data_IF_477291887291
#
_entry.id   IF_477291887291
#
_cell.length_a   1.000
_cell.length_b   1.000
_cell.length_c   1.000
_cell.angle_alpha   90.00
_cell.angle_beta   90.00
_cell.angle_gamma   90.00
#
_symmetry.space_group_name_H-M   'P 1'
#
loop_
_entity.id
_entity.type
_entity.pdbx_description
1 polymer ?
#
# COMPACT_ATOMS: atom_id res chain seq x y z
N UNK A 1 36.06 -5.89 33.03
CA UNK A 1 34.29 -5.69 32.56
C UNK A 1 34.11 -6.95 32.10
N UNK A 2 33.18 -7.84 32.36
CA UNK A 2 32.71 -8.32 32.00
C UNK A 2 31.32 -7.88 31.33
N UNK A 3 31.96 -8.29 29.73
CA UNK A 3 30.96 -7.91 28.29
C UNK A 3 29.50 -9.03 28.70
N UNK A 4 28.60 -8.27 29.57
CA UNK A 4 27.15 -9.22 29.45
C UNK A 4 27.09 -9.50 28.28
N UNK A 5 27.42 -10.72 27.80
CA UNK A 5 26.67 -11.75 26.53
C UNK A 5 25.27 -11.25 26.46
N UNK A 6 24.42 -10.31 25.59
CA UNK A 6 23.54 -10.11 25.31
C UNK A 6 23.01 -11.59 24.61
N UNK A 7 21.89 -12.23 24.96
CA UNK A 7 21.20 -12.58 24.03
C UNK A 7 20.28 -12.49 22.95
N UNK A 8 20.98 -12.80 21.98
CA UNK A 8 20.91 -12.24 20.67
C UNK A 8 19.57 -12.96 20.20
N UNK A 9 18.63 -12.61 20.25
CA UNK A 9 17.49 -12.64 19.77
C UNK A 9 17.75 -13.42 18.16
N UNK A 10 17.01 -14.83 17.98
CA UNK A 10 17.20 -15.62 16.57
C UNK A 10 16.80 -14.94 14.91
N UNK A 11 17.26 -14.64 13.89
CA UNK A 11 16.74 -13.84 13.02
C UNK A 11 15.62 -13.90 12.69
N UNK A 12 15.24 -15.64 12.93
CA UNK A 12 13.73 -15.92 12.36
C UNK A 12 12.78 -14.81 13.15
N UNK A 13 13.26 -14.83 14.99
CA UNK A 13 11.93 -13.59 15.72
C UNK A 13 12.56 -12.20 15.35
N UNK A 14 13.38 -11.61 14.70
CA UNK A 14 13.78 -10.21 14.27
C UNK A 14 13.18 -10.06 13.03
N UNK A 15 13.04 -10.81 12.17
CA UNK A 15 11.69 -11.16 10.90
C UNK A 15 10.97 -10.87 10.97
N UNK A 16 10.24 -11.74 11.49
CA UNK A 16 8.89 -11.64 12.19
C UNK A 16 8.40 -10.27 12.87
N UNK A 17 9.36 -9.87 13.96
CA UNK A 17 9.38 -8.18 14.78
C UNK A 17 9.22 -7.52 13.51
N UNK A 18 10.25 -7.42 12.51
CA UNK A 18 10.19 -6.46 11.19
C UNK A 18 9.11 -6.53 10.54
N UNK A 19 8.21 -7.58 10.49
CA UNK A 19 7.10 -7.28 9.69
C UNK A 19 5.48 -7.53 10.15
N UNK A 20 6.23 -8.21 11.06
CA UNK A 20 4.62 -8.28 11.88
C UNK A 20 4.24 -7.40 13.09
N UNK A 21 5.10 -7.04 13.82
CA UNK A 21 4.87 -6.77 15.18
C UNK A 21 5.27 -4.96 15.43
N UNK A 22 6.69 -4.48 15.12
CA UNK A 22 6.95 -3.46 15.55
C UNK A 22 8.30 -2.52 14.17
N UNK A 23 7.89 -2.17 12.98
CA UNK A 23 8.42 -2.04 12.28
C UNK A 23 9.43 -0.47 12.62
N UNK A 24 10.83 0.05 12.97
CA UNK A 24 10.90 1.10 13.34
C UNK A 24 12.44 1.34 12.46
N UNK A 25 12.81 2.60 12.52
CA UNK A 25 13.85 2.48 11.31
C UNK A 25 14.82 2.16 12.58
N UNK A 26 15.46 2.30 13.82
CA UNK A 26 16.09 2.06 14.33
C UNK A 26 16.66 0.58 14.07
N UNK A 27 15.91 -0.35 13.74
CA UNK A 27 16.44 -1.46 13.37
C UNK A 27 17.28 -1.90 12.15
N UNK A 28 17.22 -0.70 11.75
CA UNK A 28 18.46 -0.61 10.41
C UNK A 28 19.64 0.03 10.98
N UNK A 29 21.05 -0.45 10.45
CA UNK A 29 22.53 -0.23 10.92
C UNK A 29 22.33 1.25 9.83
N UNK A 30 23.69 2.21 10.30
CA UNK A 30 23.82 3.12 9.86
C UNK A 30 23.62 3.21 8.59
N UNK A 31 23.97 2.41 7.76
CA UNK A 31 24.73 2.03 6.18
C UNK A 31 24.09 0.80 5.74
N UNK A 32 22.90 0.75 5.82
CA UNK A 32 22.11 -0.55 5.28
C UNK A 32 21.69 -0.35 3.51
N UNK A 33 21.40 -2.01 2.97
CA UNK A 33 21.31 -2.16 1.38
C UNK A 33 20.22 -2.56 1.58
N UNK A 34 19.66 -2.10 0.46
CA UNK A 34 18.19 -2.45 0.19
C UNK A 34 18.50 -2.67 -1.22
N UNK A 35 17.83 -4.06 -1.71
CA UNK A 35 17.91 -4.19 -3.11
C UNK A 35 16.58 -5.05 -3.49
N UNK A 36 15.01 -4.45 -4.81
CA UNK A 36 14.68 -4.78 -5.60
C UNK A 36 14.92 -4.40 -6.70
N UNK A 37 13.79 -5.18 -7.68
CA UNK A 37 14.15 -5.50 -9.16
C UNK A 37 13.62 -4.12 -9.44
N UNK A 38 13.08 -2.94 -8.84
CA UNK A 38 11.95 -1.78 -8.96
C UNK A 38 13.12 -0.61 -8.44
N UNK A 39 14.02 -0.85 -7.66
CA UNK A 39 14.59 -0.18 -6.81
C UNK A 39 15.74 -0.24 -6.04
N UNK A 40 16.93 -0.04 -5.83
CA UNK A 40 18.08 0.17 -4.82
C UNK A 40 18.35 1.23 -4.14
N UNK A 41 18.54 0.80 -2.63
CA UNK A 41 18.95 2.20 -1.77
C UNK A 41 20.28 1.85 -1.55
N UNK A 42 21.10 2.89 -1.16
CA UNK A 42 21.89 2.52 0.03
C UNK A 42 22.31 3.80 0.73
N UNK A 43 22.96 3.25 2.04
CA UNK A 43 23.66 4.15 3.36
C UNK A 43 22.15 4.85 3.97
N UNK A 44 21.17 4.57 3.40
CA UNK A 44 20.10 5.71 4.17
C UNK A 44 18.85 4.67 4.79
N UNK A 45 18.79 4.41 6.07
CA UNK A 45 18.02 4.04 6.57
C UNK A 45 16.61 4.36 6.57
N UNK A 46 16.42 5.79 6.56
CA UNK A 46 15.45 6.29 6.82
C UNK A 46 14.53 6.03 5.42
N UNK A 47 15.04 6.40 3.85
CA UNK A 47 14.60 5.45 2.50
C UNK A 47 13.92 4.53 2.59
N UNK A 48 15.06 3.72 3.16
CA UNK A 48 14.46 2.27 3.41
C UNK A 48 13.12 2.22 3.81
N UNK A 49 13.06 2.19 5.10
CA UNK A 49 12.18 2.83 6.08
C UNK A 49 10.71 3.62 5.58
N UNK A 50 10.83 4.44 4.89
CA UNK A 50 9.82 5.17 4.19
C UNK A 50 9.38 4.29 2.57
N UNK A 51 10.29 3.85 2.04
CA UNK A 51 9.93 3.18 0.98
C UNK A 51 9.14 2.07 1.45
N UNK A 52 9.52 1.37 2.60
CA UNK A 52 8.86 -0.24 2.86
C UNK A 52 7.16 0.34 3.27
N UNK A 53 7.14 1.64 4.07
CA UNK A 53 5.90 2.07 4.78
C UNK A 53 5.13 2.06 3.68
N UNK A 54 5.38 2.82 2.54
CA UNK A 54 4.66 3.33 1.15
C UNK A 54 4.03 1.70 0.36
N UNK A 55 5.35 1.47 0.05
CA UNK A 55 5.38 0.28 -0.87
C UNK A 55 4.50 -1.10 -0.02
N UNK A 56 4.79 -1.41 1.04
CA UNK A 56 4.64 -2.40 1.72
C UNK A 56 3.35 -2.10 2.69
N UNK A 57 1.77 -2.64 2.03
CA UNK A 57 0.65 -3.20 2.58
C UNK A 57 1.20 -4.38 3.45
N UNK A 58 0.32 -4.47 4.78
CA UNK A 58 0.74 -5.88 4.98
C UNK A 58 0.86 -6.82 5.06
N UNK A 59 1.89 -7.94 5.01
CA UNK A 59 2.23 -8.96 4.44
C UNK A 59 2.07 -10.02 5.61
N UNK A 60 1.56 -11.23 5.06
CA UNK A 60 1.75 -12.37 5.74
C UNK A 60 2.76 -12.81 5.33
N UNK A 61 3.61 -13.73 6.33
CA UNK A 61 4.53 -14.24 6.12
C UNK A 61 4.35 -15.72 5.95
N UNK A 62 4.34 -16.22 5.22
CA UNK A 62 3.88 -17.80 4.41
C UNK A 62 4.83 -18.88 4.98
N UNK A 63 6.64 -18.31 4.51
CA UNK A 63 7.53 -19.60 5.38
C UNK A 63 8.79 -18.68 5.75
N UNK A 64 9.61 -19.20 6.93
CA UNK A 64 10.72 -18.60 7.40
C UNK A 64 11.59 -19.84 6.78
N UNK A 65 12.90 -19.04 6.42
CA UNK A 65 14.31 -20.25 6.55
C UNK A 65 15.20 -19.06 6.99
N UNK A 66 15.38 -19.65 8.44
CA UNK A 66 16.43 -19.32 9.50
C UNK A 66 17.75 -19.88 8.93
N UNK A 67 18.60 -18.61 8.76
CA UNK A 67 20.17 -18.69 9.21
C UNK A 67 20.54 -18.25 10.24
N UNK A 68 22.61 -18.25 10.18
CA UNK A 68 22.46 -18.23 11.40
C UNK A 68 22.91 -16.32 11.21
N UNK A 69 23.02 -15.81 10.36
CA UNK A 69 23.10 -13.90 10.61
C UNK A 69 22.30 -13.97 9.53
N UNK A 70 21.63 -14.39 8.74
CA UNK A 70 20.58 -14.01 7.84
C UNK A 70 19.35 -15.02 8.13
N UNK A 71 18.23 -14.26 7.03
CA UNK A 71 16.96 -15.10 7.66
C UNK A 71 16.37 -14.72 5.69
N UNK A 72 15.85 -15.66 5.84
CA UNK A 72 14.31 -15.59 3.94
C UNK A 72 13.15 -15.39 4.58
N UNK A 73 12.19 -14.94 3.95
CA UNK A 73 10.94 -15.63 4.09
C UNK A 73 10.02 -15.34 2.62
N UNK A 74 9.03 -16.10 2.43
CA UNK A 74 8.09 -16.18 1.56
C UNK A 74 6.95 -14.97 2.28
N UNK A 75 6.45 -14.11 1.55
CA UNK A 75 5.24 -13.60 2.02
C UNK A 75 4.26 -13.50 0.97
N UNK A 76 3.09 -13.30 1.45
CA UNK A 76 1.93 -12.88 0.62
C UNK A 76 1.32 -11.41 1.10
N UNK A 77 0.71 -10.88 0.25
CA UNK A 77 0.21 -9.30 0.35
C UNK A 77 -1.41 -9.56 0.42
N UNK A 78 -2.25 -8.45 0.75
CA UNK A 78 -3.81 -8.73 0.78
C UNK A 78 -4.38 -8.28 -0.58
N UNK A 79 -3.53 -8.02 -1.55
CA UNK A 79 -4.09 -8.11 -2.96
C UNK A 79 -3.23 -8.91 -4.18
N UNK A 80 -2.84 -10.22 -3.18
CA UNK A 80 -2.83 -11.64 -3.65
C UNK A 80 -1.11 -11.62 -4.17
N UNK A 81 -0.73 -10.13 -4.32
CA UNK A 81 0.63 -10.51 -4.81
C UNK A 81 1.48 -11.54 -3.76
N UNK A 82 2.83 -11.88 -4.67
CA UNK A 82 3.67 -12.67 -3.42
C UNK A 82 4.84 -12.45 -3.96
N UNK A 83 6.15 -12.60 -2.77
CA UNK A 83 7.18 -12.46 -3.52
C UNK A 83 7.81 -13.02 -1.76
N UNK A 84 9.31 -12.84 -2.31
CA UNK A 84 10.39 -12.96 -1.36
C UNK A 84 11.42 -12.12 -0.84
N UNK A 85 11.84 -12.21 0.66
CA UNK A 85 12.65 -11.55 1.13
C UNK A 85 14.19 -12.12 1.68
N UNK A 86 14.88 -11.71 1.64
CA UNK A 86 16.25 -11.79 2.13
C UNK A 86 16.66 -10.60 3.30
N UNK A 87 16.73 -10.99 4.44
CA UNK A 87 17.58 -10.29 5.38
C UNK A 87 18.33 -10.49 5.95
N UNK A 88 20.05 -9.46 5.95
CA UNK A 88 20.67 -10.06 6.41
C UNK A 88 21.12 -8.61 7.74
N UNK A 89 21.53 -9.64 9.11
CA UNK A 89 21.86 -9.11 10.55
C UNK A 89 23.30 -9.21 10.67
N UNK A 90 23.82 -7.87 11.28
CA UNK A 90 25.20 -7.48 11.65
C UNK A 90 24.85 -8.54 13.50
N UNK A 91 26.22 -8.22 14.08
CA UNK A 91 26.58 -8.66 15.55
C UNK A 91 25.13 -7.61 16.44
N UNK A 92 25.37 -7.07 16.12
CA UNK A 92 24.65 -6.49 16.92
C UNK A 92 22.84 -6.32 17.31
N UNK A 93 22.57 -6.98 15.66
CA UNK A 93 21.60 -7.60 15.28
C UNK A 93 20.66 -6.49 14.73
N UNK A 94 20.75 -5.72 14.05
CA UNK A 94 20.58 -4.59 13.18
C UNK A 94 20.54 -5.31 11.51
N UNK A 95 19.88 -4.65 10.89
CA UNK A 95 19.66 -5.02 9.26
C UNK A 95 20.24 -4.38 8.61
N UNK A 96 21.59 -4.91 7.86
CA UNK A 96 22.69 -4.48 7.01
C UNK A 96 22.21 -4.68 5.64
N UNK A 97 21.37 -5.86 5.29
CA UNK A 97 21.10 -5.89 3.63
C UNK A 97 19.57 -6.87 3.55
N UNK A 98 18.94 -5.54 2.62
CA UNK A 98 17.31 -6.42 2.28
C UNK A 98 17.46 -6.54 0.98
N UNK A 99 17.10 -7.79 0.44
CA UNK A 99 16.62 -8.10 -0.80
C UNK A 99 15.63 -8.51 -0.75
N UNK A 100 14.67 -7.74 -1.77
CA UNK A 100 13.40 -8.28 -2.06
C UNK A 100 12.91 -8.13 -3.56
N UNK A 101 12.26 -10.00 -3.99
CA UNK A 101 11.84 -10.16 -5.14
C UNK A 101 10.75 -11.05 -5.63
N UNK A 102 9.70 -9.63 -5.76
CA UNK A 102 8.00 -10.18 -6.15
C UNK A 102 7.98 -11.11 -7.04
N UNK A 103 6.95 -12.29 -6.80
CA UNK A 103 6.83 -13.02 -8.00
C UNK A 103 5.88 -12.46 -9.18
N UNK A 104 6.46 -12.97 -10.54
CA UNK A 104 5.87 -12.15 -11.62
C UNK A 104 4.81 -12.32 -11.57
N UNK A 105 3.49 -11.10 -11.55
CA UNK A 105 2.29 -11.04 -11.82
C UNK A 105 1.92 -11.62 -13.32
N UNK A 106 1.95 -12.82 -13.16
CA UNK A 106 1.14 -13.86 -14.75
C UNK A 106 -0.12 -12.57 -15.21
N UNK A 107 -0.20 -12.26 -16.66
CA UNK A 107 -0.99 -10.97 -16.77
C UNK A 107 -2.60 -11.65 -16.61
N UNK A 108 -2.79 -12.72 -16.02
CA UNK A 108 -4.18 -13.77 -16.29
C UNK A 108 -4.59 -13.87 -14.77
N UNK A 109 -3.77 -13.41 -14.02
CA UNK A 109 -4.42 -13.71 -12.44
C UNK A 109 -4.89 -12.67 -11.84
N UNK A 110 -4.47 -11.35 -11.90
CA UNK A 110 -4.94 -9.59 -11.74
C UNK A 110 -6.47 -9.89 -11.18
N UNK A 111 -7.10 -9.95 -12.63
CA UNK A 111 -8.61 -10.29 -12.64
C UNK A 111 -9.33 -11.02 -11.57
N UNK A 112 -8.94 -12.20 -11.23
CA UNK A 112 -9.75 -12.97 -10.44
C UNK A 112 -9.55 -12.60 -8.53
N UNK A 113 -8.05 -12.41 -8.74
CA UNK A 113 -7.99 -12.07 -7.35
C UNK A 113 -8.14 -10.51 -6.83
N UNK A 114 -8.18 -9.66 -7.41
CA UNK A 114 -8.52 -8.41 -7.15
C UNK A 114 -10.39 -8.32 -7.16
N UNK A 115 -11.20 -9.14 -7.92
CA UNK A 115 -12.15 -9.33 -8.01
C UNK A 115 -12.88 -10.16 -6.46
N UNK A 116 -11.92 -11.40 -6.36
CA UNK A 116 -12.67 -11.86 -4.88
C UNK A 116 -12.42 -11.53 -3.73
N UNK A 117 -11.12 -10.67 -4.11
CA UNK A 117 -10.89 -9.64 -2.78
C UNK A 117 -11.84 -8.31 -2.68
N UNK A 118 -12.20 -8.07 -3.47
CA UNK A 118 -12.94 -6.75 -3.70
C UNK A 118 -15.06 -7.40 -3.57
N UNK A 119 -15.01 -8.46 -3.61
CA UNK A 119 -16.29 -9.30 -3.23
C UNK A 119 -17.09 -8.33 -1.66
N UNK A 120 -16.27 -9.23 -0.54
CA UNK A 120 -16.94 -8.36 0.62
C UNK A 120 -17.22 -6.79 0.61
N UNK A 121 -16.35 -6.22 0.44
CA UNK A 121 -16.74 -4.69 -0.21
C UNK A 121 -17.80 -4.39 -0.95
N UNK A 122 -17.92 -4.84 -2.25
CA UNK A 122 -18.93 -4.67 -3.16
C UNK A 122 -20.56 -4.80 -2.59
N UNK A 123 -20.54 -6.59 -1.93
CA UNK A 123 -21.68 -6.96 -0.90
C UNK A 123 -22.08 -5.72 0.28
N UNK A 124 -20.94 -4.70 0.89
CA UNK A 124 -21.51 -3.97 1.33
C UNK A 124 -22.06 -2.58 0.94
N UNK A 125 -21.56 -2.16 0.04
CA UNK A 125 -22.17 -0.73 -1.26
C UNK A 125 -23.30 -1.44 -1.53
N UNK A 126 -24.02 -2.57 -2.44
CA UNK A 126 -25.15 -2.65 -2.61
C UNK A 126 -25.90 -3.19 -0.97
N UNK A 127 -25.63 -3.15 0.10
CA UNK A 127 -26.39 -3.68 1.01
C UNK A 127 -26.91 -1.59 2.04
N UNK A 128 -25.75 -1.14 1.39
CA UNK A 128 -26.08 0.14 2.29
C UNK A 128 -26.99 1.34 0.95
N UNK A 129 -26.34 0.99 -0.25
CA UNK A 129 -27.82 1.61 -1.26
C UNK A 129 -29.02 1.06 -1.57
N UNK A 130 -28.89 -0.30 -0.69
CA UNK A 130 -30.21 -0.51 -1.00
C UNK A 130 -31.02 -0.33 0.73
N UNK A 131 -30.05 -0.32 2.05
CA UNK A 131 -30.51 0.87 3.00
C UNK A 131 -31.18 2.42 3.19
N UNK A 132 -30.50 2.76 2.05
CA UNK A 132 -30.69 4.05 1.52
C UNK A 132 -31.96 4.58 0.98
N UNK A 133 -32.12 3.52 -0.02
CA UNK A 133 -33.38 3.55 -0.92
C UNK A 133 -34.67 2.60 -0.17
N UNK A 134 -34.21 1.95 0.73
CA UNK A 134 -35.41 1.80 2.06
C UNK A 134 -35.70 3.00 2.92
N UNK A 135 -34.76 3.81 3.17
CA UNK A 135 -35.06 4.67 4.37
C UNK A 135 -35.89 5.48 3.42
N UNK A 136 -35.41 5.97 2.15
CA UNK A 136 -36.03 7.27 0.88
C UNK A 136 -37.78 6.77 1.08
N UNK A 137 -38.22 5.17 1.30
CA UNK A 137 -39.36 4.85 1.56
C UNK A 137 -40.42 5.33 2.79
N UNK A 138 -39.07 5.47 3.67
CA UNK A 138 -39.53 5.98 5.02
C UNK A 138 -40.01 7.23 5.62
N UNK A 139 -39.60 7.93 4.73
CA UNK A 139 -39.58 9.62 4.49
C UNK A 139 -40.37 10.22 4.00
N UNK A 140 -41.37 9.36 3.21
CA UNK A 140 -42.56 9.68 2.78
C UNK A 140 -43.88 8.85 3.71
N UNK A 141 -43.78 10.14 4.70
CA UNK A 141 -44.98 9.82 5.72
C UNK A 141 -45.38 11.24 5.97
N UNK A 142 -46.54 11.67 5.39
CA UNK A 142 -47.58 12.79 5.58
C UNK A 142 -47.30 14.14 5.61
N UNK A 143 -46.97 14.36 4.32
CA UNK A 143 -47.69 15.93 3.78
C UNK A 143 -49.16 15.82 3.31
N UNK A 144 -49.95 15.78 5.02
CA UNK A 144 -51.48 15.97 4.99
C UNK A 144 -51.53 17.56 4.38
N UNK A 145 -52.22 17.86 3.14
CA UNK A 145 -52.92 18.79 2.77
C UNK A 145 -53.50 20.33 3.32
N UNK A 146 -52.73 21.05 3.29
CA UNK A 146 -53.17 22.64 3.88
C UNK A 146 -53.20 23.21 3.04
N UNK A 147 -54.42 23.67 2.26
CA UNK A 147 -54.73 24.82 1.37
C UNK A 147 -54.68 25.99 1.99
N UNK A 148 -54.49 26.78 2.22
CA UNK A 148 -54.88 28.28 2.15
C UNK A 148 -54.27 29.11 1.04
N UNK A 149 -54.87 30.08 1.10
CA UNK A 149 -54.82 30.80 -0.75
C UNK A 149 -54.02 32.23 -0.56
N UNK A 150 -53.26 32.24 -1.73
CA UNK A 150 -53.07 33.82 -2.46
C UNK A 150 -51.46 34.43 -2.01
N UNK A 151 -51.29 34.52 -2.97
CA UNK A 151 -49.91 35.97 -3.40
C UNK A 151 -48.74 35.46 -4.21
N UNK A 152 -48.83 35.75 -5.55
CA UNK A 152 -48.27 36.95 -6.36
C UNK A 152 -46.63 36.53 -6.43
N UNK A 153 -46.06 35.94 -7.60
CA UNK A 153 -45.47 36.56 -8.32
C UNK A 153 -43.77 36.31 -7.86
N UNK A 154 -42.44 35.58 -8.22
CA UNK A 154 -41.78 36.15 -9.56
C UNK A 154 -40.70 35.49 -10.05
N UNK A 155 -40.98 35.16 -11.31
CA UNK A 155 -39.86 34.61 -12.29
C UNK A 155 -38.07 34.94 -12.16
N UNK A 156 -37.53 33.82 -12.00
CA UNK A 156 -35.76 34.92 -12.29
C UNK A 156 -35.17 33.52 -12.89
N UNK A 157 -35.48 32.92 -14.64
CA UNK A 157 -34.49 32.79 -15.41
C UNK A 157 -33.37 33.12 -15.63
N UNK A 158 -31.88 32.61 -15.07
CA UNK A 158 -30.83 33.08 -15.81
C UNK A 158 -29.35 32.78 -15.30
N UNK A 159 -29.07 31.69 -15.48
CA UNK A 159 -27.58 31.83 -15.89
C UNK A 159 -26.71 31.03 -17.07
N UNK A 160 -26.34 31.43 -17.99
CA UNK A 160 -25.70 30.62 -19.14
C UNK A 160 -24.52 30.30 -19.25
N UNK A 161 -23.92 29.98 -19.78
CA UNK A 161 -22.87 29.46 -20.48
C UNK A 161 -21.22 29.49 -19.24
N UNK A 162 -20.69 28.32 -20.00
CA UNK A 162 -19.27 28.27 -19.58
C UNK A 162 -18.44 27.51 -20.87
N UNK A 163 -17.79 28.05 -21.75
CA UNK A 163 -16.84 27.26 -23.17
C UNK A 163 -15.94 27.71 -23.08
N UNK A 164 -14.49 26.76 -22.84
CA UNK A 164 -13.79 26.85 -23.30
C UNK A 164 -12.61 27.30 -21.96
N UNK A 165 -11.62 26.78 -22.53
CA UNK A 165 -10.24 26.32 -23.07
C UNK A 165 -9.31 25.88 -21.86
N UNK A 166 -8.45 24.39 -22.69
CA UNK A 166 -7.54 24.56 -23.00
C UNK A 166 -5.88 24.35 -22.59
N UNK A 167 -5.62 23.43 -21.94
CA UNK A 167 -4.12 23.11 -21.71
C UNK A 167 -3.49 22.21 -21.68
N UNK A 168 -2.76 21.81 -22.74
CA UNK A 168 -2.08 20.62 -23.24
C UNK A 168 -0.58 20.76 -22.39
N UNK A 169 0.45 19.72 -21.73
CA UNK A 169 1.61 19.97 -21.49
C UNK A 169 2.31 18.93 -21.26
N UNK A 170 2.93 18.52 -22.71
CA UNK A 170 3.63 17.71 -23.39
C UNK A 170 4.83 17.85 -23.11
N UNK A 171 5.46 17.15 -22.16
CA UNK A 171 7.29 17.07 -21.59
C UNK A 171 7.59 15.89 -21.69
N UNK A 172 8.59 16.45 -22.69
CA UNK A 172 9.38 15.05 -23.77
C UNK A 172 10.77 14.96 -22.75
N UNK A 173 10.97 13.28 -22.85
CA UNK A 173 12.02 13.35 -22.10
C UNK A 173 13.48 12.72 -22.96
N UNK A 174 14.53 13.39 -22.30
CA UNK A 174 15.81 12.72 -23.47
C UNK A 174 16.20 11.72 -23.21
N UNK A 175 16.39 10.88 -24.19
CA UNK A 175 17.12 9.27 -24.06
C UNK A 175 18.54 9.80 -24.06
N UNK A 176 18.67 8.82 -23.16
CA UNK A 176 20.49 8.44 -22.47
C UNK A 176 20.90 7.60 -23.19
N UNK A 177 22.01 7.33 -23.92
CA UNK A 177 22.73 6.00 -24.97
C UNK A 177 23.69 5.65 -23.36
N UNK A 178 23.78 4.51 -23.52
CA UNK A 178 24.44 3.82 -22.96
C UNK A 178 25.91 3.40 -23.51
N UNK A 179 26.81 3.66 -22.64
CA UNK A 179 28.50 3.44 -22.72
C UNK A 179 28.88 2.03 -22.86
N UNK A 180 28.86 1.20 -23.64
CA UNK A 180 29.46 -0.09 -23.53
C UNK A 180 31.38 0.10 -23.47
N UNK A 181 31.62 -0.31 -21.97
CA UNK A 181 33.33 -0.41 -21.65
C UNK A 181 33.10 -2.36 -21.91
N UNK A 182 34.09 -2.74 -22.94
CA UNK A 182 34.99 -3.53 -23.02
C UNK A 182 36.44 -3.91 -21.87
#
# INVERSE_FOLDING_TARGET
MEEKKRKLISPQRRLQRLFLEEFKKSFFSPNPWYECPEVSFTGNPGKIYDYWMTNRPARDIERICDGKESCGCAWKQLDGRRGVSYVSYNQEGQVVFVREVGEPQGMGKFKENTMKSLQPVIGVMNSITKMLNVADWYLEVEDTEFELPGGSREATSAFAGASGAGSAYTTGMPKRKAHACG
#
